data_IF_082849223599
#
_entry.id   IF_082849223599
#
_cell.length_a   1.000
_cell.length_b   1.000
_cell.length_c   1.000
_cell.angle_alpha   90.00
_cell.angle_beta   90.00
_cell.angle_gamma   90.00
#
_symmetry.space_group_name_H-M   'P 1'
#
loop_
_entity.id
_entity.type
_entity.pdbx_description
1 polymer ?
#
# COMPACT_ATOMS: atom_id res chain seq x y z
N UNK A 1 -15.87 29.33 36.68
CA UNK A 1 -16.62 28.95 35.96
C UNK A 1 -15.88 28.65 34.28
N UNK A 2 -15.54 27.66 33.76
CA UNK A 2 -14.99 27.18 32.23
C UNK A 2 -16.18 27.26 31.48
N UNK A 3 -16.19 28.06 30.59
CA UNK A 3 -17.33 28.79 29.51
C UNK A 3 -16.97 26.93 28.71
N UNK A 4 -17.84 26.21 28.48
CA UNK A 4 -17.11 24.93 27.91
C UNK A 4 -17.94 25.43 26.48
N UNK A 5 -16.45 25.69 25.78
CA UNK A 5 -16.70 26.26 24.17
C UNK A 5 -17.33 25.04 23.26
N UNK A 6 -18.58 25.14 22.57
CA UNK A 6 -18.79 23.96 21.33
C UNK A 6 -17.06 23.52 20.87
N UNK A 7 -17.43 21.96 20.99
CA UNK A 7 -16.20 21.95 20.50
C UNK A 7 -16.47 21.78 18.98
N UNK A 8 -15.22 21.98 18.31
CA UNK A 8 -15.35 21.87 16.80
C UNK A 8 -14.98 20.92 15.80
N UNK A 9 -15.54 19.98 15.62
CA UNK A 9 -15.59 18.74 15.00
C UNK A 9 -15.16 18.76 13.27
N UNK A 10 -15.36 19.87 13.20
CA UNK A 10 -14.62 20.35 11.78
C UNK A 10 -13.21 20.38 11.68
N UNK A 11 -12.96 21.07 12.51
CA UNK A 11 -11.53 21.85 13.09
C UNK A 11 -10.36 20.32 13.21
N UNK A 12 -11.32 19.56 14.01
CA UNK A 12 -10.97 18.55 14.74
C UNK A 12 -10.60 17.53 12.95
N UNK A 13 -11.85 17.29 12.62
CA UNK A 13 -11.25 16.37 11.22
C UNK A 13 -10.01 16.73 10.10
N UNK A 14 -10.12 18.03 10.31
CA UNK A 14 -9.32 18.71 9.27
C UNK A 14 -7.78 18.37 9.66
N UNK A 15 -7.78 18.41 11.29
CA UNK A 15 -6.01 17.70 11.76
C UNK A 15 -6.16 16.75 11.53
N UNK A 16 -7.17 15.75 11.58
CA UNK A 16 -7.15 14.48 10.90
C UNK A 16 -6.18 13.93 9.74
N UNK A 17 -7.53 14.85 9.13
CA UNK A 17 -6.94 14.81 7.53
C UNK A 17 -5.70 15.16 6.99
N UNK A 18 -5.30 16.14 7.57
CA UNK A 18 -3.96 16.57 7.74
C UNK A 18 -2.15 15.37 8.12
N UNK A 19 -2.81 14.96 9.17
CA UNK A 19 -1.86 14.18 9.17
C UNK A 19 -2.15 12.20 8.78
N UNK A 20 -3.22 11.99 7.90
CA UNK A 20 -3.71 10.97 7.39
C UNK A 20 -2.72 10.83 6.19
N UNK A 21 -1.68 9.49 6.47
CA UNK A 21 -0.78 8.50 5.36
C UNK A 21 -1.38 9.23 3.76
N UNK A 22 -0.99 10.20 3.00
CA UNK A 22 -0.77 10.53 1.56
C UNK A 22 0.21 9.82 0.60
N UNK A 23 0.01 8.76 0.07
CA UNK A 23 1.31 8.28 -0.72
C UNK A 23 1.86 9.57 -1.54
N UNK A 24 3.23 9.36 -1.15
CA UNK A 24 3.71 10.42 -2.09
C UNK A 24 3.91 10.29 -3.79
N UNK A 25 3.06 11.07 -4.63
CA UNK A 25 3.01 11.22 -5.54
C UNK A 25 4.18 10.17 -6.56
N UNK A 26 5.53 10.81 -5.77
CA UNK A 26 6.86 10.26 -6.79
C UNK A 26 7.30 8.67 -6.29
N UNK A 27 6.11 8.07 -5.35
CA UNK A 27 6.15 6.61 -4.94
C UNK A 27 6.01 5.81 -6.53
N UNK A 28 7.41 5.27 -6.45
CA UNK A 28 7.00 4.00 -7.28
C UNK A 28 6.85 2.42 -7.07
N UNK A 29 6.78 1.94 -7.70
CA UNK A 29 6.15 0.46 -8.05
C UNK A 29 7.17 -0.22 -8.82
N UNK A 30 7.73 -1.27 -8.30
CA UNK A 30 8.55 -2.30 -9.05
C UNK A 30 8.63 -3.67 -8.99
N UNK A 31 8.12 -4.28 -9.93
CA UNK A 31 7.79 -5.82 -10.46
C UNK A 31 9.70 -6.20 -10.49
N UNK A 32 9.83 -6.97 -9.46
CA UNK A 32 11.63 -7.51 -9.55
C UNK A 32 11.26 -9.09 -9.71
N UNK A 33 11.15 -9.74 -10.79
CA UNK A 33 11.75 -10.77 -11.10
C UNK A 33 13.04 -11.74 -9.88
N UNK A 34 12.26 -13.27 -9.52
CA UNK A 34 12.82 -14.06 -8.37
C UNK A 34 13.85 -14.91 -9.27
N UNK A 35 13.98 -15.02 -10.87
CA UNK A 35 14.45 -16.10 -11.65
C UNK A 35 13.22 -17.23 -11.22
N UNK A 36 12.33 -17.25 -11.85
CA UNK A 36 10.89 -18.26 -11.80
C UNK A 36 10.85 -18.75 -10.45
N UNK A 37 10.86 -17.77 -9.23
CA UNK A 37 10.87 -18.13 -7.64
C UNK A 37 12.01 -18.29 -7.10
N UNK A 38 13.15 -19.13 -7.70
CA UNK A 38 14.61 -18.95 -7.11
C UNK A 38 15.17 -18.68 -6.31
N UNK A 39 14.89 -17.02 -6.04
CA UNK A 39 16.00 -16.20 -5.19
C UNK A 39 14.46 -15.84 -4.59
N UNK A 40 13.59 -16.11 -4.10
CA UNK A 40 12.79 -15.94 -3.24
C UNK A 40 12.72 -15.57 -2.35
N UNK A 41 12.86 -16.76 -1.22
CA UNK A 41 13.63 -16.96 -0.18
C UNK A 41 14.69 -16.27 0.37
N UNK A 42 15.51 -16.19 -0.71
CA UNK A 42 16.95 -16.01 -0.63
C UNK A 42 16.57 -14.20 -0.40
N UNK A 43 15.77 -13.57 -0.90
CA UNK A 43 15.69 -12.21 -0.87
C UNK A 43 14.99 -11.77 0.27
N UNK A 44 13.91 -13.10 0.41
CA UNK A 44 12.77 -12.10 1.22
C UNK A 44 13.58 -11.87 2.99
N UNK A 45 14.53 -13.59 3.41
CA UNK A 45 15.21 -13.67 4.38
C UNK A 45 16.50 -12.95 5.15
N UNK A 46 17.05 -12.43 3.56
CA UNK A 46 18.19 -11.67 4.04
C UNK A 46 17.83 -10.21 3.72
N UNK A 47 16.33 -9.89 3.60
CA UNK A 47 16.21 -8.80 3.59
C UNK A 47 16.31 -7.58 2.41
N UNK A 48 16.87 -8.17 1.69
CA UNK A 48 17.40 -7.56 0.06
C UNK A 48 16.39 -7.85 -1.17
N UNK A 49 16.60 -7.11 -2.33
CA UNK A 49 16.10 -7.54 -3.52
C UNK A 49 17.41 -7.14 -4.80
N UNK A 50 17.77 -7.65 -5.58
CA UNK A 50 18.54 -7.95 -6.85
C UNK A 50 18.26 -8.33 -8.16
N UNK A 51 18.99 -7.61 -8.76
CA UNK A 51 19.30 -8.00 -9.82
C UNK A 51 20.81 -8.67 -10.44
N UNK A 52 20.35 -10.39 -10.87
CA UNK A 52 21.36 -11.28 -11.40
C UNK A 52 22.33 -10.74 -12.47
N UNK A 53 22.99 -9.44 -12.28
CA UNK A 53 23.61 -9.15 -13.32
C UNK A 53 25.30 -8.98 -13.11
N UNK A 54 25.90 -9.99 -13.13
CA UNK A 54 27.33 -10.05 -13.05
C UNK A 54 28.46 -9.64 -14.15
N UNK A 55 27.54 -8.87 -14.82
CA UNK A 55 28.23 -8.53 -15.72
C UNK A 55 28.84 -6.86 -15.88
N UNK A 56 28.50 -6.26 -14.94
CA UNK A 56 29.50 -5.05 -14.41
C UNK A 56 29.61 -5.11 -12.84
N UNK A 57 30.28 -5.11 -12.09
CA UNK A 57 30.52 -4.61 -10.93
C UNK A 57 29.56 -3.24 -10.12
N UNK A 58 29.22 -3.38 -8.92
CA UNK A 58 29.31 -1.95 -8.70
C UNK A 58 29.89 -1.05 -8.68
N UNK A 59 31.40 -1.59 -8.55
CA UNK A 59 32.78 -0.47 -8.72
C UNK A 59 32.45 0.10 -9.76
N UNK A 60 32.40 -0.98 -10.87
CA UNK A 60 32.74 0.00 -12.13
C UNK A 60 31.43 0.86 -12.20
N UNK A 61 29.92 0.77 -12.34
CA UNK A 61 28.92 1.44 -12.14
C UNK A 61 29.05 2.52 -11.26
N UNK A 62 29.67 2.69 -10.04
CA UNK A 62 30.16 3.85 -9.78
C UNK A 62 30.95 4.42 -10.40
N UNK A 63 32.15 4.38 -10.95
CA UNK A 63 33.10 4.93 -11.54
C UNK A 63 32.42 5.60 -12.80
N UNK A 64 31.66 4.36 -13.60
CA UNK A 64 30.86 5.10 -14.86
C UNK A 64 30.03 6.29 -14.59
N UNK A 65 29.61 6.61 -13.37
CA UNK A 65 28.45 7.06 -12.98
C UNK A 65 28.75 8.60 -12.51
N UNK A 66 30.69 8.48 -11.84
CA UNK A 66 30.89 9.32 -11.83
C UNK A 66 31.02 10.27 -12.59
N UNK A 67 31.70 9.30 -13.60
CA UNK A 67 32.53 10.18 -15.10
C UNK A 67 31.17 11.05 -16.00
N UNK A 68 30.20 9.94 -16.29
CA UNK A 68 29.18 10.39 -16.80
C UNK A 68 27.69 10.89 -15.95
N UNK A 69 27.28 12.01 -15.90
CA UNK A 69 26.33 12.70 -14.99
C UNK A 69 25.49 12.54 -15.68
N UNK A 70 25.32 12.66 -17.33
CA UNK A 70 24.24 12.71 -18.14
C UNK A 70 23.70 11.26 -18.05
N UNK A 71 22.18 10.94 -17.91
CA UNK A 71 21.59 9.34 -18.14
C UNK A 71 21.73 9.21 -19.33
N UNK A 72 21.88 9.48 -21.05
CA UNK A 72 22.18 9.08 -21.54
C UNK A 72 23.04 8.18 -22.02
N UNK A 73 24.69 9.42 -21.93
CA UNK A 73 25.92 8.83 -21.90
C UNK A 73 26.38 7.91 -20.54
N UNK A 74 25.36 7.37 -19.51
CA UNK A 74 25.44 6.86 -18.36
C UNK A 74 25.52 5.55 -18.68
N UNK A 75 24.30 5.30 -19.45
CA UNK A 75 23.53 4.49 -20.33
C UNK A 75 24.19 3.57 -21.36
N UNK A 76 24.95 4.81 -22.01
CA UNK A 76 25.63 3.66 -23.50
C UNK A 76 26.98 3.90 -22.89
N UNK A 77 27.24 4.02 -21.51
CA UNK A 77 28.53 3.25 -21.09
C UNK A 77 28.24 1.95 -20.34
N UNK A 78 27.09 1.94 -19.89
CA UNK A 78 27.05 0.66 -18.87
C UNK A 78 26.67 -0.02 -20.42
N UNK A 79 25.88 -0.25 -20.93
CA UNK A 79 26.28 -1.31 -22.64
C UNK A 79 27.01 -1.36 -23.39
N UNK A 80 28.12 -0.34 -23.36
CA UNK A 80 29.33 -0.72 -23.24
C UNK A 80 29.95 -1.58 -23.04
N UNK A 81 30.00 -1.61 -21.56
CA UNK A 81 30.53 -2.64 -20.36
C UNK A 81 29.84 -3.85 -20.42
N UNK A 82 28.17 -4.06 -20.89
CA UNK A 82 27.81 -5.30 -20.81
C UNK A 82 28.00 -6.08 -22.34
N UNK A 83 28.07 -5.10 -23.02
CA UNK A 83 29.31 -5.98 -24.57
C UNK A 83 30.15 -6.40 -24.36
N UNK A 84 30.75 -5.56 -23.84
CA UNK A 84 32.25 -6.22 -23.42
C UNK A 84 32.69 -7.31 -23.01
N UNK A 85 31.67 -7.57 -21.95
CA UNK A 85 31.54 -8.98 -21.11
C UNK A 85 31.14 -10.26 -21.82
N UNK A 86 30.37 -9.57 -22.73
CA UNK A 86 29.91 -10.76 -23.97
C UNK A 86 30.60 -10.71 -25.23
N UNK A 87 32.13 -10.68 -25.01
CA UNK A 87 32.78 -10.87 -26.36
C UNK A 87 32.71 -11.76 -27.12
N UNK A 88 32.90 -11.74 -28.51
CA UNK A 88 32.99 -12.84 -29.36
C UNK A 88 33.98 -13.73 -29.26
N UNK A 89 33.64 -14.72 -29.10
CA UNK A 89 34.24 -15.98 -29.23
C UNK A 89 35.68 -16.17 -30.07
N UNK A 90 36.45 -16.11 -30.02
CA UNK A 90 37.95 -15.97 -30.56
C UNK A 90 37.53 -16.51 -31.74
N UNK A 91 37.42 -18.26 -31.19
CA UNK A 91 37.41 -19.06 -32.53
C UNK A 91 36.39 -19.30 -33.09
N UNK A 92 34.82 -18.67 -33.13
CA UNK A 92 33.32 -18.70 -33.61
C UNK A 92 33.32 -17.21 -34.38
N UNK A 93 34.14 -16.18 -33.64
CA UNK A 93 33.49 -14.81 -33.91
C UNK A 93 31.98 -14.56 -33.35
N UNK A 94 31.32 -14.83 -33.09
CA UNK A 94 30.08 -15.06 -32.54
C UNK A 94 29.81 -14.72 -30.89
N UNK A 95 29.08 -13.16 -30.76
CA UNK A 95 29.19 -13.07 -29.44
C UNK A 95 27.76 -14.10 -28.83
N UNK A 96 27.56 -14.50 -27.70
CA UNK A 96 26.61 -15.06 -26.73
C UNK A 96 25.05 -14.70 -27.05
N UNK A 97 25.23 -13.09 -27.12
CA UNK A 97 24.01 -12.64 -27.03
C UNK A 97 24.03 -10.63 -27.77
N UNK A 98 23.14 -11.09 -28.69
CA UNK A 98 23.41 -10.20 -29.49
C UNK A 98 22.75 -8.81 -28.88
N UNK A 99 22.55 -7.93 -29.80
CA UNK A 99 22.51 -5.87 -29.68
C UNK A 99 21.63 -5.49 -28.95
N UNK A 100 19.96 -6.63 -28.84
CA UNK A 100 18.95 -6.42 -28.53
C UNK A 100 18.94 -6.38 -26.95
N UNK A 101 19.47 -8.11 -26.97
CA UNK A 101 19.68 -8.82 -25.37
C UNK A 101 20.59 -7.70 -24.60
N UNK A 102 21.81 -7.39 -25.29
CA UNK A 102 22.78 -6.15 -24.36
C UNK A 102 21.84 -4.87 -23.88
N UNK A 103 21.09 -4.68 -25.42
CA UNK A 103 20.45 -3.45 -24.55
C UNK A 103 19.64 -3.38 -23.10
N UNK A 104 18.68 -4.91 -23.38
CA UNK A 104 17.70 -4.74 -22.27
C UNK A 104 18.24 -4.87 -20.99
N UNK A 105 19.72 -5.78 -20.85
CA UNK A 105 20.20 -5.98 -19.65
C UNK A 105 21.13 -4.36 -18.98
N UNK A 106 21.35 -3.62 -20.16
CA UNK A 106 22.02 -2.25 -19.87
C UNK A 106 20.77 -1.40 -19.17
N UNK A 107 19.81 -1.53 -20.08
CA UNK A 107 18.56 -0.71 -19.41
C UNK A 107 18.12 -0.75 -17.91
N UNK A 108 17.90 -2.73 -17.67
CA UNK A 108 17.50 -3.30 -16.65
C UNK A 108 18.52 -2.43 -15.33
N UNK A 109 19.69 -3.10 -15.41
CA UNK A 109 21.29 -2.56 -14.97
C UNK A 109 20.79 -0.59 -14.31
N UNK A 110 20.59 0.15 -15.77
CA UNK A 110 19.97 1.22 -15.26
C UNK A 110 18.85 2.00 -14.41
N UNK A 111 17.94 1.21 -15.14
CA UNK A 111 16.58 1.57 -13.68
C UNK A 111 17.08 0.57 -12.57
N UNK A 112 17.25 -0.15 -12.24
CA UNK A 112 17.53 -0.84 -11.14
C UNK A 112 18.60 0.49 -10.22
N UNK A 113 19.78 1.27 -10.70
CA UNK A 113 20.68 1.43 -10.12
C UNK A 113 20.17 2.88 -9.49
N UNK A 114 19.41 3.63 -11.17
CA UNK A 114 19.12 5.04 -10.91
C UNK A 114 17.68 5.49 -10.23
N UNK A 115 16.44 4.70 -10.44
CA UNK A 115 15.27 4.54 -10.70
C UNK A 115 15.35 4.15 -9.43
N UNK A 116 15.16 2.53 -8.64
CA UNK A 116 14.46 2.22 -8.07
C UNK A 116 15.05 3.34 -6.46
N UNK A 117 14.45 4.05 -5.64
CA UNK A 117 14.62 4.69 -4.71
C UNK A 117 14.34 4.24 -3.24
N UNK A 118 15.02 5.09 -2.29
CA UNK A 118 14.23 4.80 -0.71
C UNK A 118 12.87 5.40 -1.07
N UNK A 119 11.92 4.59 -0.75
CA UNK A 119 10.75 4.94 -0.14
C UNK A 119 10.13 4.23 -1.00
N UNK A 120 10.67 3.61 -2.37
CA UNK A 120 9.84 3.11 -3.54
C UNK A 120 9.64 1.54 -3.24
N UNK A 121 8.13 1.25 -3.23
CA UNK A 121 7.47 0.09 -3.41
C UNK A 121 8.51 -1.13 -3.71
N UNK A 122 8.82 -2.55 -3.71
CA UNK A 122 9.10 -3.70 -4.61
C UNK A 122 7.99 -4.71 -3.97
N UNK A 123 7.92 -5.69 -5.34
CA UNK A 123 7.14 -6.78 -5.43
C UNK A 123 8.23 -7.93 -5.72
N UNK A 124 7.98 -8.94 -5.26
CA UNK A 124 8.45 -10.16 -5.98
C UNK A 124 7.60 -11.34 -5.77
N UNK A 125 7.55 -12.07 -7.06
CA UNK A 125 6.93 -13.48 -7.27
C UNK A 125 7.74 -14.62 -6.43
N UNK A 126 7.10 -15.38 -5.89
CA UNK A 126 7.18 -16.76 -5.54
C UNK A 126 7.20 -17.49 -6.81
N UNK A 127 7.84 -18.91 -6.72
CA UNK A 127 7.40 -19.95 -8.08
C UNK A 127 5.93 -19.67 -8.30
N UNK A 128 6.37 -19.77 -9.43
CA UNK A 128 4.38 -19.66 -10.09
C UNK A 128 4.04 -18.48 -10.21
N UNK A 129 4.25 -17.59 -8.88
CA UNK A 129 3.87 -16.48 -8.31
C UNK A 129 2.76 -17.14 -7.21
N UNK A 130 2.51 -17.94 -6.59
CA UNK A 130 1.87 -18.84 -5.63
C UNK A 130 1.79 -18.11 -4.71
N UNK A 131 2.95 -17.20 -3.92
CA UNK A 131 3.09 -15.99 -3.34
C UNK A 131 3.61 -15.33 -3.81
N UNK A 132 3.57 -13.97 -3.35
CA UNK A 132 3.97 -12.78 -3.86
C UNK A 132 4.29 -11.73 -2.62
N UNK A 133 5.60 -11.02 -1.68
CA UNK A 133 5.85 -10.70 -1.42
C UNK A 133 6.15 -8.81 -1.55
N UNK A 134 5.55 -7.91 -0.65
CA UNK A 134 5.61 -6.83 -0.60
C UNK A 134 6.94 -6.03 0.16
N UNK A 135 7.41 -5.00 -0.39
CA UNK A 135 8.43 -4.41 0.67
C UNK A 135 8.94 -3.36 0.06
N UNK A 136 9.58 -2.06 1.16
CA UNK A 136 9.49 -0.85 0.88
C UNK A 136 11.01 -0.72 0.86
N UNK A 137 11.64 -0.29 -0.20
CA UNK A 137 13.06 -0.16 -0.42
C UNK A 137 13.35 0.64 0.91
N UNK A 138 14.63 0.31 1.38
CA UNK A 138 15.46 1.27 2.57
C UNK A 138 16.50 2.19 2.31
N UNK A 139 17.01 1.58 0.97
CA UNK A 139 18.07 2.91 0.24
C UNK A 139 18.10 2.84 -1.13
N UNK A 140 18.43 4.44 -1.55
CA UNK A 140 18.62 5.22 -2.73
C UNK A 140 19.42 3.91 -3.76
N UNK A 141 21.39 4.02 -2.68
CA UNK A 141 22.08 3.33 -3.28
C UNK A 141 22.27 1.77 -3.38
N UNK A 142 23.11 1.25 -4.38
CA UNK A 142 23.19 0.06 -3.90
C UNK A 142 23.91 -0.57 -3.08
N UNK A 143 23.25 -1.19 -2.18
CA UNK A 143 23.98 -1.97 -0.86
C UNK A 143 24.83 -2.96 -1.24
N UNK A 144 26.04 -2.72 -0.13
CA UNK A 144 26.94 -3.75 0.11
C UNK A 144 26.59 -5.15 0.99
N UNK A 145 27.17 -5.89 0.74
CA UNK A 145 26.79 -6.91 1.84
C UNK A 145 28.52 -7.21 2.51
N UNK A 146 28.18 -7.64 3.81
CA UNK A 146 29.56 -7.55 4.67
C UNK A 146 29.80 -8.87 4.31
N UNK A 147 31.32 -9.35 4.99
CA UNK A 147 31.60 -10.61 5.08
C UNK A 147 30.38 -11.65 5.46
N UNK A 148 30.38 -11.32 6.98
CA UNK A 148 29.25 -11.94 7.79
C UNK A 148 28.44 -12.35 6.77
N UNK A 149 27.55 -11.33 6.12
CA UNK A 149 26.33 -11.46 4.85
C UNK A 149 27.04 -12.17 4.01
N UNK A 150 27.76 -12.01 3.02
CA UNK A 150 28.08 -12.71 2.04
C UNK A 150 28.60 -14.43 2.28
N UNK A 151 29.27 -14.81 3.82
CA UNK A 151 29.39 -16.22 3.85
C UNK A 151 28.40 -16.98 4.20
N UNK A 152 26.99 -16.01 4.40
CA UNK A 152 25.84 -16.75 4.67
C UNK A 152 25.15 -16.84 3.59
N UNK A 153 25.07 -15.86 2.49
CA UNK A 153 24.17 -16.04 1.23
C UNK A 153 25.12 -16.48 0.31
N UNK A 154 25.18 -17.49 -0.54
CA UNK A 154 25.94 -18.40 -1.23
C UNK A 154 26.06 -17.38 -2.34
N UNK A 155 25.17 -16.78 -3.12
CA UNK A 155 25.05 -16.00 -4.27
C UNK A 155 24.49 -14.44 -4.19
N UNK A 156 24.94 -14.07 -2.77
CA UNK A 156 24.70 -12.55 -3.13
C UNK A 156 26.06 -11.67 -3.75
N UNK A 157 26.91 -12.19 -4.20
CA UNK A 157 27.96 -11.51 -4.83
C UNK A 157 27.75 -11.50 -6.51
N UNK A 158 26.58 -12.43 -7.06
CA UNK A 158 26.21 -11.82 -8.38
C UNK A 158 25.20 -10.74 -8.32
N UNK A 159 24.87 -10.27 -7.45
CA UNK A 159 23.44 -9.48 -7.43
C UNK A 159 23.87 -7.56 -7.28
N UNK A 160 22.91 -6.82 -8.13
CA UNK A 160 23.36 -5.29 -7.41
C UNK A 160 22.20 -5.79 -6.56
N UNK A 161 22.38 -5.00 -5.26
CA UNK A 161 21.23 -5.53 -4.75
C UNK A 161 21.02 -4.15 -3.75
N UNK A 162 19.52 -3.87 -3.62
CA UNK A 162 18.86 -3.02 -2.67
C UNK A 162 18.26 -3.57 -1.31
N UNK A 163 18.52 -2.89 0.48
CA UNK A 163 17.93 -3.46 1.25
C UNK A 163 16.34 -3.16 1.17
N UNK A 164 15.77 -3.84 1.43
CA UNK A 164 14.22 -4.00 1.92
C UNK A 164 13.43 -4.37 2.77
N UNK A 165 13.09 -3.35 3.53
CA UNK A 165 11.99 -3.81 4.59
C UNK A 165 10.47 -4.82 4.06
N UNK A 166 10.12 -5.95 4.25
CA UNK A 166 9.01 -6.39 3.74
C UNK A 166 8.20 -6.03 4.82
N UNK A 167 6.98 -5.89 4.19
CA UNK A 167 5.75 -5.50 4.83
C UNK A 167 4.94 -6.93 4.78
N UNK A 168 4.79 -7.77 4.00
CA UNK A 168 3.64 -8.68 3.75
C UNK A 168 4.07 -9.62 2.84
N UNK A 169 3.06 -10.93 2.77
CA UNK A 169 3.11 -11.77 1.88
C UNK A 169 1.67 -12.30 1.79
N UNK A 170 1.26 -12.10 0.30
CA UNK A 170 0.16 -12.96 0.43
C UNK A 170 0.03 -14.10 -0.47
N UNK A 171 -0.98 -15.30 -0.52
CA UNK A 171 -1.18 -16.30 -1.52
C UNK A 171 -1.70 -15.88 -2.62
N UNK A 172 -1.41 -15.61 -3.80
CA UNK A 172 -1.77 -15.35 -4.68
C UNK A 172 -3.36 -15.25 -5.09
N UNK A 173 -3.92 -16.39 -4.27
CA UNK A 173 -5.49 -16.70 -4.68
C UNK A 173 -6.15 -15.37 -3.78
N UNK A 174 -5.42 -15.01 -2.75
CA UNK A 174 -6.06 -13.87 -2.23
C UNK A 174 -6.05 -12.08 -2.61
N UNK A 175 -5.27 -12.19 -3.54
CA UNK A 175 -4.89 -10.55 -4.06
C UNK A 175 -6.11 -10.85 -5.40
N UNK A 176 -6.35 -9.34 -5.23
CA UNK A 176 -7.19 -8.86 -6.66
C UNK A 176 -6.69 -9.47 -7.92
N UNK A 177 -7.53 -9.91 -9.14
CA UNK A 177 -7.30 -10.28 -9.98
C UNK A 177 -6.51 -9.58 -11.03
N UNK A 178 -6.43 -8.01 -11.13
CA UNK A 178 -5.65 -6.93 -11.81
C UNK A 178 -5.00 -7.25 -11.28
N UNK A 179 -3.99 -7.46 -10.15
CA UNK A 179 -2.52 -7.59 -10.35
C UNK A 179 -1.97 -8.30 -10.89
N UNK A 180 -2.49 -9.44 -11.41
CA UNK A 180 -1.97 -10.68 -11.87
C UNK A 180 -1.43 -10.24 -13.47
N UNK A 181 -2.45 -9.62 -13.88
CA UNK A 181 -1.55 -8.60 -15.48
C UNK A 181 -0.65 -7.82 -15.09
N UNK A 182 0.61 -7.61 -13.62
CA UNK A 182 1.60 -7.13 -14.02
C UNK A 182 2.78 -8.72 -14.00
N UNK A 183 2.55 -9.43 -13.29
CA UNK A 183 3.15 -10.80 -13.55
C UNK A 183 3.15 -10.92 -15.20
N UNK A 184 2.63 -10.77 -16.24
CA UNK A 184 2.93 -11.17 -17.99
C UNK A 184 4.27 -10.24 -18.20
N UNK A 185 4.67 -9.31 -17.27
CA UNK A 185 6.29 -8.73 -17.50
C UNK A 185 7.58 -9.73 -17.31
N UNK A 186 8.40 -10.13 -18.48
CA UNK A 186 9.26 -10.94 -18.53
C UNK A 186 10.34 -10.28 -18.09
N UNK A 187 10.55 -8.70 -17.93
CA UNK A 187 12.08 -8.51 -17.78
C UNK A 187 12.25 -8.52 -16.28
N UNK A 188 13.28 -8.37 -15.67
CA UNK A 188 14.10 -8.64 -14.26
C UNK A 188 13.28 -7.61 -13.52
N UNK A 189 13.46 -6.36 -13.93
CA UNK A 189 12.57 -5.24 -13.53
C UNK A 189 11.81 -4.79 -13.85
N UNK A 190 10.46 -4.44 -13.97
CA UNK A 190 9.30 -3.76 -14.59
C UNK A 190 8.70 -2.61 -13.97
N UNK A 191 8.57 -1.67 -13.91
CA UNK A 191 7.50 -0.57 -13.32
C UNK A 191 6.33 -0.97 -13.68
N UNK A 192 5.85 -1.12 -12.38
CA UNK A 192 3.91 -1.23 -12.72
C UNK A 192 3.51 0.02 -11.90
N UNK A 193 3.61 1.16 -11.64
CA UNK A 193 2.80 2.23 -11.41
C UNK A 193 1.49 2.36 -11.37
N UNK A 194 1.14 2.30 -12.50
CA UNK A 194 -0.33 1.58 -13.36
C UNK A 194 -1.20 0.60 -12.61
N UNK A 195 -0.80 0.01 -11.60
CA UNK A 195 -1.51 -0.78 -10.68
C UNK A 195 -1.53 0.01 -9.06
N UNK A 196 -0.77 0.98 -9.38
CA UNK A 196 -0.73 1.58 -7.76
C UNK A 196 -1.82 1.42 -6.74
N UNK A 197 -3.12 1.59 -7.33
CA UNK A 197 -4.49 1.78 -6.44
C UNK A 197 -4.95 -0.04 -6.09
N UNK A 198 -4.69 -1.11 -6.96
CA UNK A 198 -4.63 -2.13 -6.72
C UNK A 198 -3.78 -2.50 -5.54
N UNK A 199 -2.30 -1.79 -5.96
CA UNK A 199 -1.43 -2.99 -4.77
C UNK A 199 -1.62 -1.70 -3.53
N UNK A 200 -2.04 -0.49 -3.50
CA UNK A 200 -2.59 -0.07 -2.06
C UNK A 200 -3.61 -0.06 -1.10
N UNK A 201 -4.57 -0.37 -2.09
CA UNK A 201 -6.04 -1.14 -1.67
C UNK A 201 -5.53 -3.08 -1.03
N UNK A 202 -4.56 -3.79 -1.76
CA UNK A 202 -4.05 -4.46 -0.94
C UNK A 202 -3.48 -4.36 0.04
N UNK A 203 -2.24 -3.84 0.53
CA UNK A 203 -1.79 -2.91 1.76
C UNK A 203 -2.15 -2.47 2.71
N UNK A 204 -3.54 -1.51 2.14
CA UNK A 204 -3.97 -0.80 3.56
C UNK A 204 -5.44 -0.70 2.84
N UNK A 205 -6.20 -0.87 4.52
CA UNK A 205 -7.21 -0.42 5.04
C UNK A 205 -7.81 1.50 4.77
N UNK A 206 -6.77 2.12 4.76
CA UNK A 206 -7.36 3.16 4.43
C UNK A 206 -5.95 4.16 3.88
N UNK A 207 -6.08 5.20 2.74
CA UNK A 207 -4.68 5.89 2.32
C UNK A 207 -5.77 6.51 1.26
N UNK A 208 -4.19 8.05 1.23
CA UNK A 208 -5.08 8.68 0.37
C UNK A 208 -3.57 8.72 -0.73
N UNK A 209 -4.28 8.49 -2.33
CA UNK A 209 -3.57 8.20 -3.93
C UNK A 209 -4.57 9.52 -4.59
N UNK A 210 -3.06 10.64 -4.95
CA UNK A 210 -3.75 11.77 -5.71
C UNK A 210 -4.56 12.71 -4.64
N UNK A 211 -6.01 12.51 -5.61
CA UNK A 211 -6.55 13.36 -4.83
C UNK A 211 -7.94 12.83 -4.36
N UNK A 212 -7.77 11.49 -4.19
CA UNK A 212 -8.94 10.51 -3.73
C UNK A 212 -8.42 9.78 -2.34
N UNK A 213 -9.21 9.73 -1.45
CA UNK A 213 -9.16 8.91 -0.59
C UNK A 213 -9.99 8.01 0.02
N UNK A 214 -9.37 6.75 -0.17
CA UNK A 214 -9.91 5.15 -0.16
C UNK A 214 -10.08 4.49 1.37
N UNK A 215 -11.24 3.74 1.69
CA UNK A 215 -11.63 3.47 2.81
C UNK A 215 -11.93 1.40 2.25
N UNK A 216 -11.22 0.80 2.08
CA UNK A 216 -11.70 -0.46 2.15
C UNK A 216 -11.95 -1.47 3.27
N UNK A 217 -13.31 -1.82 3.33
CA UNK A 217 -13.79 -2.80 3.58
C UNK A 217 -13.48 -4.18 3.30
N UNK A 218 -13.14 -5.24 3.56
CA UNK A 218 -12.38 -6.09 3.60
C UNK A 218 -13.56 -7.62 3.83
N UNK A 219 -14.15 -7.97 2.78
CA UNK A 219 -15.30 -9.12 2.96
C UNK A 219 -14.66 -10.74 3.23
N UNK A 220 -14.48 -10.96 4.32
CA UNK A 220 -13.75 -12.33 4.08
C UNK A 220 -14.31 -13.86 3.89
N UNK A 221 -15.66 -13.78 3.60
CA UNK A 221 -16.50 -14.74 3.78
C UNK A 221 -16.51 -15.05 2.38
N UNK A 222 -16.28 -17.04 2.26
CA UNK A 222 -15.40 -17.48 0.89
C UNK A 222 -16.52 -18.33 -0.08
N UNK A 223 -17.80 -18.27 0.32
CA UNK A 223 -18.57 -18.89 -0.19
C UNK A 223 -19.69 -18.22 -0.91
N UNK A 224 -19.21 -16.77 -0.93
CA UNK A 224 -19.90 -15.85 -2.31
C UNK A 224 -20.51 -15.23 -1.73
N UNK A 225 -20.58 -13.58 -2.26
CA UNK A 225 -21.27 -12.16 -1.67
C UNK A 225 -22.87 -12.58 -1.89
N UNK A 226 -24.03 -12.27 -1.02
CA UNK A 226 -25.37 -12.61 -1.44
C UNK A 226 -25.25 -10.92 -1.73
N UNK A 227 -25.93 -10.84 -2.69
CA UNK A 227 -25.81 -8.97 -3.39
C UNK A 227 -27.28 -8.36 -2.56
N UNK A 228 -27.68 -8.63 -1.64
CA UNK A 228 -28.92 -8.39 -0.67
C UNK A 228 -27.91 -7.57 0.73
N UNK A 229 -27.23 -8.66 0.80
CA UNK A 229 -26.07 -8.22 2.01
C UNK A 229 -24.83 -7.44 1.77
N UNK A 230 -24.86 -7.29 0.85
CA UNK A 230 -23.82 -6.46 -0.24
C UNK A 230 -24.41 -4.89 0.00
N UNK A 231 -25.32 -4.48 -0.53
CA UNK A 231 -25.85 -3.78 -1.09
C UNK A 231 -26.79 -3.45 0.41
N UNK A 232 -27.25 -3.99 0.86
CA UNK A 232 -27.72 -3.66 2.54
C UNK A 232 -27.07 -3.29 3.35
N UNK A 233 -25.76 -3.91 3.32
CA UNK A 233 -24.48 -2.98 4.07
C UNK A 233 -24.05 -1.49 3.53
N UNK A 234 -24.01 -1.31 2.46
CA UNK A 234 -23.45 0.07 2.28
C UNK A 234 -24.83 0.89 2.10
N UNK A 235 -26.17 0.80 1.59
CA UNK A 235 -26.99 1.36 2.10
C UNK A 235 -27.16 1.97 3.71
N UNK A 236 -27.41 1.04 4.66
CA UNK A 236 -27.67 1.58 5.86
C UNK A 236 -25.88 2.28 6.28
N UNK A 237 -24.93 2.07 5.89
CA UNK A 237 -23.64 2.75 6.24
C UNK A 237 -24.33 4.17 5.70
N UNK A 238 -24.11 4.09 4.75
CA UNK A 238 -24.68 5.90 3.94
C UNK A 238 -25.55 6.33 4.72
N UNK A 239 -26.53 5.92 5.06
CA UNK A 239 -27.77 6.36 6.46
C UNK A 239 -27.29 6.83 7.58
N UNK A 240 -26.60 5.74 8.26
CA UNK A 240 -25.96 6.44 9.35
C UNK A 240 -24.83 7.25 8.98
N UNK A 241 -23.84 6.99 8.15
CA UNK A 241 -22.54 8.25 7.66
C UNK A 241 -23.95 9.76 7.61
N UNK A 242 -24.81 9.69 6.45
CA UNK A 242 -25.44 10.73 7.12
C UNK A 242 -26.09 11.47 8.55
N UNK A 243 -26.34 10.58 9.03
CA UNK A 243 -27.03 11.33 10.64
C UNK A 243 -26.15 12.01 11.27
N UNK A 244 -24.67 10.93 11.28
CA UNK A 244 -23.54 11.54 12.03
C UNK A 244 -22.82 13.00 11.42
N UNK A 245 -23.00 13.27 10.05
CA UNK A 245 -22.61 14.17 9.38
C UNK A 245 -23.63 15.26 10.00
N UNK A 246 -25.08 15.02 9.96
CA UNK A 246 -26.30 16.04 10.42
C UNK A 246 -25.85 16.47 12.31
N UNK A 247 -25.39 15.18 12.98
CA UNK A 247 -25.41 15.53 14.31
C UNK A 247 -24.34 16.05 15.12
N UNK A 248 -23.26 15.84 14.05
CA UNK A 248 -21.82 17.09 14.60
C UNK A 248 -21.96 17.88 13.67
N UNK A 249 -22.63 18.83 12.80
CA UNK A 249 -22.76 19.94 12.00
C UNK A 249 -21.66 20.06 11.18
N UNK A 250 -21.16 18.63 10.37
CA UNK A 250 -20.22 18.77 9.75
C UNK A 250 -20.30 19.12 7.80
N UNK A 251 -19.71 20.22 7.61
CA UNK A 251 -19.65 21.30 6.68
C UNK A 251 -19.04 20.38 5.41
N UNK A 252 -19.30 20.82 3.99
CA UNK A 252 -18.95 20.38 3.14
C UNK A 252 -18.75 19.04 2.56
N UNK A 253 -19.92 18.25 3.30
CA UNK A 253 -19.74 16.71 2.51
C UNK A 253 -21.66 15.61 3.27
N UNK A 254 -21.27 15.18 2.13
CA UNK A 254 -22.56 14.18 1.79
C UNK A 254 -21.99 12.99 1.57
N UNK A 255 -23.15 11.96 2.00
CA UNK A 255 -23.23 10.90 1.68
C UNK A 255 -22.84 10.42 0.34
N UNK A 256 -23.60 11.31 -0.35
CA UNK A 256 -23.29 11.60 -1.91
C UNK A 256 -22.22 11.83 -2.60
N UNK A 257 -21.45 12.42 -1.85
CA UNK A 257 -20.32 12.55 -1.99
C UNK A 257 -18.91 11.10 -2.77
N UNK A 258 -19.43 10.18 -2.11
CA UNK A 258 -18.97 8.56 -1.95
C UNK A 258 -19.06 7.87 -3.56
N UNK A 259 -17.97 7.13 -4.11
CA UNK A 259 -17.95 6.07 -5.33
C UNK A 259 -18.06 4.84 -4.34
N UNK A 260 -18.61 4.10 -5.00
CA UNK A 260 -18.26 2.31 -4.23
C UNK A 260 -17.64 1.42 -5.53
N UNK A 261 -16.49 0.94 -5.12
CA UNK A 261 -15.78 0.01 -5.95
C UNK A 261 -16.10 -1.11 -5.59
N UNK A 262 -16.06 -2.21 -6.35
CA UNK A 262 -16.41 -3.76 -5.66
C UNK A 262 -15.70 -4.74 -6.78
N UNK A 263 -15.02 -5.17 -5.74
CA UNK A 263 -14.39 -6.31 -6.20
C UNK A 263 -15.35 -7.55 -5.81
N UNK A 264 -15.81 -8.39 -6.85
CA UNK A 264 -17.34 -9.32 -6.23
C UNK A 264 -16.55 -10.58 -5.73
N UNK A 265 -14.90 -10.89 -5.88
CA UNK A 265 -14.55 -12.08 -5.38
C UNK A 265 -14.68 -12.21 -4.04
N UNK A 266 -14.68 -13.56 -3.80
CA UNK A 266 -15.24 -14.27 -2.36
C UNK A 266 -13.61 -14.98 -1.88
N UNK A 267 -12.70 -14.47 -0.96
CA UNK A 267 -12.98 -13.43 -0.43
C UNK A 267 -12.54 -11.80 -1.16
N UNK A 268 -13.35 -10.98 -1.13
CA UNK A 268 -13.29 -9.51 -1.85
C UNK A 268 -13.39 -8.16 -1.08
N UNK A 269 -13.39 -7.18 -1.72
CA UNK A 269 -12.75 -6.00 -1.51
C UNK A 269 -14.10 -5.16 -1.73
N UNK A 270 -14.65 -3.65 -0.49
CA UNK A 270 -15.48 -2.92 -1.19
C UNK A 270 -14.16 -1.82 -0.99
N UNK A 271 -13.97 -0.89 -2.23
CA UNK A 271 -13.61 0.40 -1.84
C UNK A 271 -14.45 1.64 -1.47
N UNK A 272 -14.66 2.27 -0.86
CA UNK A 272 -15.68 3.58 -0.83
C UNK A 272 -14.96 4.58 -0.58
N UNK A 273 -14.56 5.26 -1.72
CA UNK A 273 -13.81 6.50 -2.58
C UNK A 273 -14.35 7.70 -2.77
N UNK A 274 -13.68 8.97 -2.22
CA UNK A 274 -14.31 10.19 -2.53
C UNK A 274 -13.23 11.24 -2.75
N UNK A 275 -13.27 12.26 -2.96
CA UNK A 275 -12.24 13.49 -3.57
C UNK A 275 -12.66 14.04 -2.28
N UNK A 276 -13.27 13.72 -1.33
CA UNK A 276 -13.72 15.02 0.25
C UNK A 276 -12.65 14.01 0.76
N UNK A 277 -11.45 14.30 1.17
CA UNK A 277 -10.81 13.33 2.05
C UNK A 277 -11.34 13.83 3.79
N UNK A 278 -12.02 14.84 4.46
CA UNK A 278 -12.85 14.95 5.53
C UNK A 278 -13.74 13.95 5.40
N UNK A 279 -14.37 13.70 4.35
CA UNK A 279 -15.73 12.94 4.45
C UNK A 279 -14.97 11.20 4.81
N UNK A 280 -13.99 10.97 3.45
CA UNK A 280 -13.74 9.50 3.97
C UNK A 280 -13.03 9.32 5.50
N UNK A 281 -12.66 10.04 6.11
CA UNK A 281 -11.97 10.19 7.52
C UNK A 281 -13.48 9.86 8.56
N UNK A 282 -14.31 10.77 8.38
CA UNK A 282 -15.78 10.71 9.08
C UNK A 282 -16.25 9.43 9.04
N UNK A 283 -16.66 8.64 7.52
CA UNK A 283 -16.58 7.60 7.17
C UNK A 283 -16.03 6.24 7.89
N UNK A 284 -14.72 6.53 7.93
CA UNK A 284 -13.46 5.70 8.38
C UNK A 284 -14.20 5.57 9.79
N UNK A 285 -14.09 6.55 10.65
CA UNK A 285 -14.26 6.59 11.78
C UNK A 285 -15.66 6.20 12.75
N UNK A 286 -17.09 6.58 11.61
CA UNK A 286 -18.14 6.14 11.88
C UNK A 286 -18.03 4.31 11.53
N UNK A 287 -17.86 3.84 10.64
CA UNK A 287 -17.27 2.83 10.48
C UNK A 287 -16.95 1.83 11.89
N UNK A 288 -15.72 2.43 11.68
CA UNK A 288 -14.97 1.78 13.36
C UNK A 288 -15.92 1.62 14.59
N UNK A 289 -15.86 2.82 14.74
CA UNK A 289 -17.44 2.81 16.08
C UNK A 289 -18.48 1.87 16.01
N UNK A 290 -19.22 2.45 15.01
CA UNK A 290 -20.47 1.31 14.78
C UNK A 290 -20.51 0.02 14.33
N UNK A 291 -19.18 -0.06 13.65
CA UNK A 291 -18.88 -1.96 13.27
C UNK A 291 -18.11 -2.55 14.70
N UNK A 292 -17.98 -1.45 15.80
CA UNK A 292 -17.55 -2.28 17.17
C UNK A 292 -15.98 -2.79 17.08
N UNK A 293 -15.33 -2.11 16.25
CA UNK A 293 -13.94 -2.21 15.86
C UNK A 293 -12.67 -1.23 17.17
N UNK A 294 -13.99 -0.32 18.04
CA UNK A 294 -13.36 0.33 18.81
C UNK A 294 -13.07 0.22 20.38
N UNK A 295 -13.46 -1.37 20.56
CA UNK A 295 -13.23 -1.97 21.87
C UNK A 295 -12.10 -2.04 22.06
N UNK A 296 -11.50 -0.67 23.16
CA UNK A 296 -10.46 -0.33 23.94
C UNK A 296 -9.33 -1.79 23.61
N UNK A 297 -8.66 -1.96 22.90
CA UNK A 297 -7.19 -2.39 22.71
C UNK A 297 -6.09 -1.67 23.88
N UNK A 298 -6.80 -1.10 24.73
CA UNK A 298 -5.57 -0.36 25.89
C UNK A 298 -4.73 1.00 25.02
N UNK A 299 -5.42 1.64 24.65
CA UNK A 299 -4.74 2.59 24.44
C UNK A 299 -5.54 3.72 24.81
N UNK A 300 -4.74 4.50 25.69
CA UNK A 300 -4.95 5.65 26.40
C UNK A 300 -4.67 7.02 24.89
N UNK A 301 -5.86 7.51 24.60
CA UNK A 301 -5.66 8.57 24.00
C UNK A 301 -5.43 9.47 24.57
N UNK A 302 -4.25 10.91 24.94
CA UNK A 302 -4.01 11.74 25.22
C UNK A 302 -4.66 13.10 25.12
N UNK A 303 -4.82 12.82 23.46
CA UNK A 303 -5.88 14.11 23.00
C UNK A 303 -7.28 14.32 23.65
N UNK A 304 -7.60 15.20 23.96
CA UNK A 304 -8.97 15.82 24.07
C UNK A 304 -10.39 15.67 23.09
N UNK A 305 -9.23 16.28 21.77
CA UNK A 305 -10.30 16.43 20.53
C UNK A 305 -10.38 15.20 19.80
N UNK A 306 -9.55 13.91 19.87
CA UNK A 306 -9.98 12.57 19.36
C UNK A 306 -11.11 12.00 19.56
N UNK A 307 -10.86 11.98 20.99
CA UNK A 307 -12.16 11.17 22.40
C UNK A 307 -13.03 11.58 22.00
N UNK A 308 -13.13 13.09 21.94
CA UNK A 308 -14.43 13.95 22.14
C UNK A 308 -15.03 13.91 21.22
N UNK A 309 -14.23 13.60 19.45
CA UNK A 309 -15.17 12.81 18.14
C UNK A 309 -15.45 11.94 18.17
N UNK A 310 -15.12 10.78 18.86
CA UNK A 310 -15.39 9.54 19.07
C UNK A 310 -16.73 9.21 19.94
N UNK A 311 -16.46 9.78 21.32
CA UNK A 311 -18.02 10.08 21.92
C UNK A 311 -18.93 10.39 21.68
N UNK A 312 -18.83 11.98 20.18
CA UNK A 312 -19.95 12.59 19.79
C UNK A 312 -20.41 11.52 18.31
N UNK A 313 -19.92 10.94 17.93
CA UNK A 313 -19.98 9.99 16.94
C UNK A 313 -21.00 8.73 17.16
N UNK A 314 -20.76 7.98 18.66
CA UNK A 314 -21.11 7.51 19.42
C UNK A 314 -22.30 8.16 19.93
N UNK A 315 -22.55 8.89 20.54
CA UNK A 315 -23.78 9.56 20.66
C UNK A 315 -24.95 9.83 19.67
N UNK A 316 -24.32 10.48 18.80
CA UNK A 316 -24.92 10.53 16.93
C UNK A 316 -25.61 8.81 16.68
N UNK A 317 -24.63 7.82 16.78
CA UNK A 317 -25.30 6.66 16.26
C UNK A 317 -26.07 6.25 17.25
N UNK A 318 -25.90 6.11 18.55
CA UNK A 318 -27.17 6.30 20.03
C UNK A 318 -28.57 6.74 19.65
N UNK A 319 -28.48 8.23 19.36
CA UNK A 319 -29.98 8.98 19.37
C UNK A 319 -30.03 8.46 17.64
N UNK A 320 -29.60 7.86 16.86
CA UNK A 320 -29.68 7.39 15.59
C UNK A 320 -30.77 6.18 15.97
N UNK A 321 -30.08 5.06 16.99
CA UNK A 321 -30.81 4.01 17.40
C UNK A 321 -32.16 4.17 18.17
N UNK A 322 -32.22 4.96 18.97
CA UNK A 322 -33.69 5.88 19.78
C UNK A 322 -34.61 6.23 19.23
N UNK A 323 -34.31 6.65 17.78
CA UNK A 323 -35.83 6.85 17.01
C UNK A 323 -36.35 5.74 16.62
N UNK A 324 -37.38 4.99 17.50
CA UNK A 324 -37.69 3.56 17.28
C UNK A 324 -38.06 3.62 16.29
N UNK A 325 -37.64 1.91 16.00
CA UNK A 325 -38.60 0.59 15.37
C UNK A 325 -37.58 0.47 14.05
N UNK A 326 -37.74 1.74 13.45
CA UNK A 326 -36.70 1.35 12.16
C UNK A 326 -35.29 1.20 12.06
N UNK A 327 -34.79 2.11 13.00
CA UNK A 327 -33.55 1.50 13.61
C UNK A 327 -32.88 0.54 14.19
N UNK A 328 -33.52 0.05 15.18
CA UNK A 328 -33.26 -1.44 15.38
C UNK A 328 -33.22 -2.41 14.09
N UNK A 329 -33.69 -2.35 13.49
CA UNK A 329 -34.11 -2.83 12.46
C UNK A 329 -32.63 -2.78 11.30
N UNK A 330 -32.48 -1.49 11.17
CA UNK A 330 -31.28 -1.17 10.67
C UNK A 330 -29.69 -1.40 11.51
N UNK A 331 -29.65 -1.28 12.44
CA UNK A 331 -28.78 -1.97 12.85
C UNK A 331 -28.54 -3.66 13.30
N UNK A 332 -29.58 -4.18 13.66
CA UNK A 332 -29.41 -5.55 13.27
C UNK A 332 -29.32 -5.82 12.00
N UNK A 333 -30.10 -5.26 10.64
CA UNK A 333 -29.46 -5.61 9.91
C UNK A 333 -28.09 -5.47 9.02
N UNK A 334 -27.52 -4.35 9.46
CA UNK A 334 -26.16 -3.95 10.21
C UNK A 334 -25.29 -5.11 10.11
N UNK A 335 -25.35 -5.30 11.49
CA UNK A 335 -24.68 -6.23 12.19
C UNK A 335 -24.88 -7.40 11.51
N UNK A 336 -26.32 -8.65 11.36
CA UNK A 336 -26.28 -8.90 10.58
C UNK A 336 -25.51 -8.82 9.05
N UNK A 337 -25.39 -8.50 8.15
CA UNK A 337 -24.62 -7.93 7.17
C UNK A 337 -23.03 -8.14 7.80
N UNK A 338 -22.88 -7.30 8.28
CA UNK A 338 -20.98 -7.49 8.90
C UNK A 338 -20.92 -8.87 9.55
N UNK A 339 -21.85 -9.47 9.91
CA UNK A 339 -21.54 -10.96 10.33
C UNK A 339 -21.22 -12.01 9.16
N UNK A 340 -22.66 -11.78 8.33
CA UNK A 340 -22.49 -12.42 7.19
C UNK A 340 -21.45 -12.39 5.70
N UNK A 341 -20.78 -11.05 6.00
CA UNK A 341 -19.98 -10.77 5.28
C UNK A 341 -18.44 -11.31 5.65
N UNK A 342 -18.52 -11.26 7.27
CA UNK A 342 -17.06 -11.53 7.77
C UNK A 342 -16.40 -10.07 7.94
N UNK A 343 -17.14 -9.14 7.91
CA UNK A 343 -15.82 -7.92 7.45
C UNK A 343 -15.01 -7.82 8.72
N UNK A 344 -13.91 -7.82 8.33
CA UNK A 344 -12.32 -7.69 9.36
C UNK A 344 -12.42 -6.18 9.75
N UNK A 345 -12.13 -5.80 10.90
CA UNK A 345 -11.61 -5.15 11.87
C UNK A 345 -10.54 -3.91 10.84
N UNK A 346 -10.63 -2.39 11.04
CA UNK A 346 -9.81 -1.11 10.55
C UNK A 346 -8.67 -1.27 10.96
N UNK A 347 -7.80 -1.64 10.83
CA UNK A 347 -6.63 -1.54 11.87
C UNK A 347 -5.61 -0.41 11.29
N UNK A 348 -5.85 0.66 10.40
CA UNK A 348 -5.41 1.32 10.06
C UNK A 348 -6.09 2.62 11.25
N UNK A 349 -6.93 2.84 11.59
CA UNK A 349 -7.06 3.79 12.28
C UNK A 349 -6.74 4.27 13.41
N UNK A 350 -5.90 2.86 14.29
CA UNK A 350 -5.38 3.25 15.60
C UNK A 350 -3.92 3.79 14.84
N UNK A 351 -3.33 3.40 14.00
CA UNK A 351 -2.23 4.00 13.82
C UNK A 351 -2.30 5.44 13.32
N UNK A 352 -3.57 6.15 12.67
CA UNK A 352 -3.88 7.75 12.33
C UNK A 352 -3.91 8.22 13.96
N UNK A 353 -5.13 7.36 14.54
CA UNK A 353 -5.23 7.97 16.22
C UNK A 353 -4.21 8.09 16.51
N UNK A 354 -2.81 7.48 16.74
CA UNK A 354 -1.69 7.48 17.61
C UNK A 354 -0.67 8.43 16.44
N UNK A 355 -0.77 8.65 15.32
CA UNK A 355 0.59 9.85 14.55
C UNK A 355 -0.89 11.27 15.12
N UNK A 356 -1.68 11.85 15.58
CA UNK A 356 -2.48 13.03 16.03
C UNK A 356 -2.54 13.01 17.26
N UNK A 357 -1.96 12.20 17.90
CA UNK A 357 -1.74 12.13 19.70
C UNK A 357 -0.14 12.64 19.65
N UNK A 358 0.82 11.61 19.10
CA UNK A 358 1.97 12.47 18.88
C UNK A 358 2.48 13.50 18.66
N UNK A 359 1.42 14.32 17.38
CA UNK A 359 1.68 15.75 16.93
C UNK A 359 1.23 16.23 17.71
N UNK A 360 -0.06 16.52 18.54
CA UNK A 360 -0.21 17.39 19.77
C UNK A 360 0.77 17.40 20.92
N UNK A 361 1.97 16.82 21.04
CA UNK A 361 2.72 16.81 22.67
C UNK A 361 4.22 17.16 21.75
N UNK A 362 3.81 17.55 20.67
CA UNK A 362 5.12 18.49 19.94
C UNK A 362 4.80 19.88 20.11
N UNK A 363 6.03 20.30 21.38
CA UNK A 363 5.91 21.90 21.06
C UNK A 363 6.21 22.64 20.45
N UNK A 364 5.09 23.93 20.19
CA UNK A 364 5.21 24.94 19.32
C UNK A 364 6.54 25.88 19.65
#
# INVERSE_FOLDING_TARGET
>A
MMIDLPIDYNSILDTIVENVQTIPFRKRYWLIRTNSGTFYDTFKENNFVGLDHSQISLRDLSRLRARFHDDFLFLSAIKESVADFYTPDLETGERTKNDRSISLIANQIFKFYTQVKKGDLVIIPSYSSSKVAFGIVKETYIAEFSEEELDRIDVAEQFLNKRVEWIEDFDRVSLDPNIYKMFTAHQAITEVGKYADVIERTLQDFFVLENEAHLIINVQKEDGINARSLFGLGYNFLEILEDVIYALDIKNVSSNDFEVEVNINSPGKIDLKSRIKKGTVLAFLTLAVFGGGYESKGYTLKSDGLPGLIKAITEAINEYKDREQDRAMQKAIFDQYKDKLNVKEVDDMLKIMKQVDDNQDKPK
#
